data_IF_381157042040
#
_entry.id   IF_381157042040
#
_cell.length_a   1.000
_cell.length_b   1.000
_cell.length_c   1.000
_cell.angle_alpha   90.00
_cell.angle_beta   90.00
_cell.angle_gamma   90.00
#
_symmetry.space_group_name_H-M   'P 1'
#
loop_
_entity.id
_entity.type
_entity.pdbx_description
1 polymer ?
#
# COMPACT_ATOMS: atom_id res chain seq x y z
N UNK A 1 -6.28 12.70 1.43
CA UNK A 1 -7.10 12.43 0.47
C UNK A 1 -8.08 11.50 0.77
N UNK A 2 -9.50 11.17 0.05
CA UNK A 2 -9.87 9.93 0.56
C UNK A 2 -10.07 8.84 -0.58
N UNK A 3 -10.23 7.85 -0.68
CA UNK A 3 -10.73 7.12 -1.77
C UNK A 3 -11.67 6.44 -1.39
N UNK A 4 -13.18 6.23 -1.97
CA UNK A 4 -14.19 5.84 -2.50
C UNK A 4 -13.78 3.97 -3.18
N UNK A 5 -14.82 3.18 -1.94
CA UNK A 5 -14.81 2.02 -2.58
C UNK A 5 -15.86 1.65 -3.10
N UNK A 6 -15.23 0.84 -4.40
CA UNK A 6 -16.88 0.34 -5.43
C UNK A 6 -17.06 -0.89 -4.74
N UNK A 7 -16.57 -1.62 -3.61
CA UNK A 7 -17.63 -2.53 -3.18
C UNK A 7 -17.50 -2.50 -1.56
N UNK A 8 -17.78 -1.78 -0.63
CA UNK A 8 -17.80 -1.23 0.68
C UNK A 8 -18.05 -2.58 1.66
N UNK A 9 -17.35 -2.62 2.56
CA UNK A 9 -17.10 -3.65 3.22
C UNK A 9 -17.24 -3.79 4.70
N UNK A 10 -17.70 -4.55 5.23
CA UNK A 10 -17.58 -4.92 6.92
C UNK A 10 -16.24 -5.56 7.48
N UNK A 11 -15.74 -4.74 8.32
CA UNK A 11 -14.39 -5.49 9.27
C UNK A 11 -14.80 -6.24 10.42
N UNK A 12 -13.54 -6.89 10.34
CA UNK A 12 -14.05 -8.17 11.98
C UNK A 12 -14.74 -7.22 12.98
N UNK A 13 -14.47 -6.42 13.10
CA UNK A 13 -15.01 -5.81 14.38
C UNK A 13 -16.77 -5.17 14.38
N UNK A 14 -16.91 -5.37 12.78
CA UNK A 14 -18.73 -4.45 12.32
C UNK A 14 -18.66 -3.44 11.81
N UNK A 15 -17.17 -2.61 12.10
CA UNK A 15 -17.53 -1.61 11.30
C UNK A 15 -17.59 -1.60 9.59
N UNK A 16 -18.37 -0.37 9.56
CA UNK A 16 -18.61 -0.74 7.50
C UNK A 16 -17.79 0.39 6.93
N UNK A 17 -16.85 -0.55 5.90
CA UNK A 17 -16.30 0.67 5.32
C UNK A 17 -16.40 1.58 3.71
N UNK A 18 -16.90 2.56 3.36
CA UNK A 18 -17.21 2.78 2.37
C UNK A 18 -15.99 3.80 1.09
N UNK A 19 -15.24 4.03 2.58
CA UNK A 19 -13.83 4.79 1.64
C UNK A 19 -13.06 4.61 2.32
N UNK A 20 -11.97 4.80 2.45
CA UNK A 20 -10.58 5.08 3.16
C UNK A 20 -9.97 6.04 3.17
N UNK A 21 -9.24 6.58 3.58
CA UNK A 21 -8.45 7.96 4.03
C UNK A 21 -6.60 7.69 3.73
N UNK A 22 -6.40 8.30 2.55
CA UNK A 22 -4.90 7.97 2.44
C UNK A 22 -4.12 9.33 2.92
N UNK A 23 -2.97 9.14 3.63
CA UNK A 23 -2.21 9.62 4.35
C UNK A 23 -1.09 9.46 3.91
N UNK A 24 -0.15 10.56 4.10
CA UNK A 24 1.73 10.33 3.59
C UNK A 24 1.93 9.34 4.77
N UNK A 25 3.32 8.85 4.10
CA UNK A 25 3.91 8.16 5.22
C UNK A 25 5.52 9.00 5.24
N UNK A 26 6.08 8.74 6.38
CA UNK A 26 7.32 8.84 6.54
C UNK A 26 8.19 7.95 6.89
N UNK A 27 9.73 8.19 6.93
CA UNK A 27 10.19 7.34 6.77
C UNK A 27 10.47 6.13 8.26
N UNK A 28 10.24 7.15 9.27
CA UNK A 28 9.75 5.99 10.15
C UNK A 28 8.65 5.15 10.31
N UNK A 29 7.54 5.47 9.50
CA UNK A 29 6.34 4.43 9.31
C UNK A 29 7.53 3.57 8.20
N UNK A 30 8.05 3.82 7.46
CA UNK A 30 8.55 2.81 6.42
C UNK A 30 9.43 1.94 7.57
N UNK A 31 10.29 2.17 8.45
CA UNK A 31 11.12 1.21 9.49
C UNK A 31 10.59 0.44 10.19
N UNK A 32 9.03 0.63 10.55
CA UNK A 32 8.18 -0.23 11.16
C UNK A 32 7.66 -1.01 10.64
N UNK A 33 7.58 -0.30 9.13
CA UNK A 33 7.04 -1.94 8.47
C UNK A 33 7.57 -3.16 8.16
N UNK A 34 8.70 -2.31 8.04
CA UNK A 34 10.00 -2.90 7.49
C UNK A 34 10.39 -4.60 8.58
N UNK A 35 10.01 -3.75 9.97
CA UNK A 35 10.93 -4.26 10.73
C UNK A 35 9.33 -5.77 11.30
N UNK A 36 8.18 -4.88 11.19
CA UNK A 36 7.04 -5.98 11.43
C UNK A 36 6.95 -6.97 10.67
N UNK A 37 7.27 -6.48 8.88
CA UNK A 37 7.17 -7.64 7.93
C UNK A 37 8.63 -8.50 7.75
N UNK A 38 9.76 -8.42 8.70
CA UNK A 38 10.33 -9.32 8.91
C UNK A 38 10.98 -9.76 7.61
N UNK A 39 11.21 -8.19 6.28
CA UNK A 39 11.67 -8.57 5.29
C UNK A 39 11.00 -9.38 4.07
N UNK A 40 9.64 -9.65 4.09
CA UNK A 40 9.09 -10.36 4.06
C UNK A 40 8.11 -9.11 2.91
N UNK A 41 8.55 -9.24 1.10
CA UNK A 41 7.73 -8.09 0.55
C UNK A 41 6.18 -7.91 0.52
N UNK A 42 5.37 -9.38 0.28
CA UNK A 42 4.37 -9.12 0.32
C UNK A 42 3.57 -8.53 1.94
N UNK A 43 4.49 -8.91 3.12
CA UNK A 43 4.04 -8.07 4.55
C UNK A 43 4.15 -6.99 4.46
N UNK A 44 5.69 -6.36 4.06
CA UNK A 44 5.81 -4.94 3.68
C UNK A 44 4.73 -4.40 2.79
N UNK A 45 4.24 -5.02 1.84
CA UNK A 45 2.77 -3.82 1.33
C UNK A 45 1.61 -3.78 2.25
N UNK A 46 1.31 -5.19 2.77
CA UNK A 46 0.11 -4.78 3.48
C UNK A 46 0.42 -4.38 4.41
N UNK A 47 1.09 -4.70 5.37
CA UNK A 47 0.80 -3.56 6.67
C UNK A 47 1.79 -2.06 6.13
N UNK A 48 2.25 -1.54 5.13
CA UNK A 48 2.21 -0.50 4.62
C UNK A 48 1.36 -0.06 4.16
N UNK A 49 0.21 -0.46 3.60
CA UNK A 49 -1.01 -0.09 2.98
C UNK A 49 -1.94 -0.29 4.36
N UNK A 50 -1.98 -1.01 5.22
CA UNK A 50 -2.72 -0.89 6.68
C UNK A 50 -2.51 0.33 7.34
N UNK A 51 -0.94 0.67 7.52
CA UNK A 51 -1.04 2.02 7.90
C UNK A 51 -1.05 3.42 7.16
N UNK A 52 -0.99 3.14 6.01
CA UNK A 52 -1.43 4.33 5.07
C UNK A 52 -2.94 4.88 5.21
N UNK A 53 -3.74 4.01 5.28
CA UNK A 53 -5.02 3.85 5.35
C UNK A 53 -5.79 4.22 7.35
N UNK A 54 -5.20 3.46 8.15
CA UNK A 54 -5.27 3.42 9.47
C UNK A 54 -6.30 2.49 9.61
N UNK A 55 -6.15 1.41 8.56
CA UNK A 55 -6.95 -0.03 8.94
C UNK A 55 -6.10 -1.08 9.26
N UNK A 56 -6.45 -2.19 10.05
CA UNK A 56 -5.86 -3.38 10.64
C UNK A 56 -5.60 -3.96 9.26
N UNK A 57 -4.70 -5.00 9.60
CA UNK A 57 -4.33 -5.97 8.28
C UNK A 57 -5.28 -6.78 8.40
N UNK A 58 -6.35 -7.06 9.31
CA UNK A 58 -7.47 -7.89 9.19
C UNK A 58 -8.55 -7.65 8.82
N UNK A 59 -8.48 -6.24 8.70
CA UNK A 59 -9.50 -4.75 7.74
C UNK A 59 -9.08 -5.10 6.50
N UNK A 60 -8.29 -5.57 5.79
CA UNK A 60 -7.69 -5.51 4.79
C UNK A 60 -8.05 -6.85 4.02
N UNK A 61 -7.77 -7.88 4.93
CA UNK A 61 -8.50 -8.79 4.49
C UNK A 61 -9.91 -9.28 3.41
N UNK A 62 -10.68 -8.39 4.04
CA UNK A 62 -12.02 -8.21 3.92
C UNK A 62 -12.19 -7.36 2.93
N UNK A 63 -11.46 -6.63 2.24
CA UNK A 63 -11.38 -5.74 0.96
C UNK A 63 -11.64 -6.51 0.05
N UNK A 64 -12.23 -6.30 -1.03
CA UNK A 64 -12.80 -6.56 -2.11
C UNK A 64 -11.25 -6.13 -2.75
N UNK A 65 -10.42 -6.85 -4.02
CA UNK A 65 -9.80 -7.64 -4.28
C UNK A 65 -9.34 -6.11 -5.32
N UNK A 66 -10.37 -5.62 -6.55
CA UNK A 66 -10.27 -4.77 -7.51
C UNK A 66 -9.91 -3.37 -6.85
N UNK A 67 -10.82 -3.21 -5.33
CA UNK A 67 -10.81 -2.26 -4.21
C UNK A 67 -8.87 -2.04 -3.85
N UNK A 68 -8.69 -3.17 -3.09
CA UNK A 68 -6.99 -3.23 -2.49
C UNK A 68 -6.40 -2.65 -3.80
N UNK A 69 -6.15 -3.10 -4.69
CA UNK A 69 -5.78 -2.84 -5.76
C UNK A 69 -5.63 -1.32 -5.93
N UNK A 70 -6.35 -0.60 -6.43
CA UNK A 70 -6.48 0.90 -5.97
C UNK A 70 -5.62 1.60 -5.13
N UNK A 71 -6.22 1.02 -4.19
CA UNK A 71 -5.43 1.46 -2.67
C UNK A 71 -4.14 1.26 -3.01
N UNK A 72 -3.72 0.21 -3.36
CA UNK A 72 -2.06 -0.14 -3.78
C UNK A 72 -1.34 0.78 -4.19
N UNK A 73 -2.39 1.15 -5.60
CA UNK A 73 -1.66 2.08 -6.61
C UNK A 73 -1.73 3.50 -5.88
N UNK A 74 -2.30 3.93 -4.67
CA UNK A 74 -1.84 4.97 -3.69
C UNK A 74 -1.00 5.18 -3.25
N UNK A 75 -0.82 3.69 -2.12
CA UNK A 75 0.46 3.53 -1.75
C UNK A 75 1.60 3.15 -2.52
N UNK A 76 1.85 2.78 -3.59
CA UNK A 76 2.78 2.93 -4.41
C UNK A 76 3.29 4.59 -4.67
N UNK A 77 2.41 5.59 -5.04
CA UNK A 77 2.18 6.78 -5.21
C UNK A 77 2.74 7.62 -3.99
N UNK A 78 2.58 7.17 -3.01
CA UNK A 78 2.71 7.92 -1.54
C UNK A 78 4.33 7.46 -1.57
N UNK A 79 4.94 6.60 -2.14
CA UNK A 79 6.28 6.10 -1.61
C UNK A 79 7.47 6.61 -2.62
N UNK A 80 6.30 7.28 -3.88
CA UNK A 80 7.29 7.78 -4.66
C UNK A 80 7.84 6.98 -5.93
N UNK A 81 6.91 5.68 -6.16
CA UNK A 81 7.29 4.75 -7.18
C UNK A 81 6.08 5.02 -7.97
N UNK A 82 6.21 5.63 -8.94
CA UNK A 82 5.33 5.52 -10.08
C UNK A 82 5.37 5.08 -11.21
N UNK A 83 4.60 4.49 -11.76
CA UNK A 83 4.45 4.12 -13.48
C UNK A 83 5.28 2.45 -13.21
N UNK A 84 5.11 2.29 -13.06
CA UNK A 84 5.72 2.12 -13.08
C UNK A 84 6.06 1.19 -14.06
N UNK A 85 6.07 1.45 -14.12
CA UNK A 85 6.43 0.83 -14.51
C UNK A 85 6.19 0.82 -15.11
N UNK A 86 6.58 1.00 -15.02
CA UNK A 86 6.55 0.38 -14.78
C UNK A 86 6.97 -0.07 -16.08
N UNK A 87 7.20 0.60 -16.20
CA UNK A 87 8.04 0.26 -16.65
C UNK A 87 8.70 -0.27 -16.69
N UNK A 88 8.73 -0.23 -17.10
CA UNK A 88 9.40 -0.65 -17.00
C UNK A 88 9.61 -0.67 -17.12
N UNK A 89 10.35 -0.58 -17.45
CA UNK A 89 10.87 -1.06 -17.51
C UNK A 89 11.37 -1.09 -17.27
N UNK A 90 12.01 -0.85 -17.38
CA UNK A 90 12.11 -1.08 -16.69
C UNK A 90 13.38 -0.51 -16.42
N UNK A 91 13.80 -0.59 -16.38
CA UNK A 91 14.35 -0.82 -16.18
C UNK A 91 14.82 -0.50 -15.94
N UNK A 92 15.45 0.21 -15.71
CA UNK A 92 15.45 -0.38 -15.30
C UNK A 92 15.55 0.12 -14.50
N UNK A 93 16.12 0.24 -14.67
CA UNK A 93 16.44 0.07 -13.82
C UNK A 93 16.70 0.37 -14.06
N UNK A 94 17.04 1.06 -13.61
CA UNK A 94 17.44 0.87 -13.61
C UNK A 94 17.67 0.91 -12.28
N UNK A 95 18.01 1.54 -12.65
CA UNK A 95 18.30 1.66 -11.89
C UNK A 95 18.59 1.62 -11.39
N UNK A 96 18.71 1.90 -11.54
CA UNK A 96 19.23 1.65 -10.78
C UNK A 96 19.21 2.01 -10.75
N UNK A 97 19.58 2.66 -10.69
CA UNK A 97 20.03 2.75 -10.81
C UNK A 97 20.26 2.47 -10.00
N UNK A 98 20.45 2.94 -10.18
CA UNK A 98 21.24 2.50 -9.58
C UNK A 98 21.12 2.30 -9.81
N UNK A 99 21.67 2.55 -9.37
CA UNK A 99 22.14 1.82 -9.30
C UNK A 99 22.46 1.76 -9.56
N UNK A 100 22.97 2.08 -9.45
CA UNK A 100 22.96 1.06 -10.08
C UNK A 100 23.44 0.66 -9.52
N UNK A 101 23.56 1.25 -9.59
CA UNK A 101 23.70 0.73 -9.54
C UNK A 101 23.56 -0.04 -9.47
#
# INVERSE_FOLDING_TARGET
MELKLKYPFVTPSGQKIESVTIRRLKVRDIKAVSDQAGGKPADMELLGVARMTGLLPEDLDEMDAADYQQVKDRFLDVLGITGVGVDGSGTAGQVVPVSTQ
#
